data_IF_984834264635
#
_entry.id   IF_984834264635
#
_cell.length_a   1.000
_cell.length_b   1.000
_cell.length_c   1.000
_cell.angle_alpha   90.00
_cell.angle_beta   90.00
_cell.angle_gamma   90.00
#
_symmetry.space_group_name_H-M   'P 1'
#
loop_
_entity.id
_entity.type
_entity.pdbx_description
1 polymer ?
#
# COMPACT_ATOMS: atom_id res chain seq x y z
N UNK A 1 6.51 8.38 -7.89
CA UNK A 1 5.94 7.03 -8.35
C UNK A 1 7.15 6.00 -7.74
N UNK A 2 8.14 6.35 -7.40
CA UNK A 2 9.03 5.37 -6.77
C UNK A 2 8.54 5.14 -5.50
N UNK A 3 7.60 5.79 -4.83
CA UNK A 3 7.38 5.95 -3.15
C UNK A 3 5.82 4.58 -3.25
N UNK A 4 4.93 5.08 -4.32
CA UNK A 4 3.68 3.80 -4.13
C UNK A 4 4.46 2.29 -4.59
N UNK A 5 5.46 2.64 -5.83
CA UNK A 5 6.07 1.13 -6.15
C UNK A 5 6.42 0.16 -5.25
N UNK A 6 7.45 1.69 -3.80
CA UNK A 6 8.17 0.64 -2.56
C UNK A 6 6.55 0.25 -1.78
N UNK A 7 5.89 0.90 -1.66
CA UNK A 7 4.42 0.76 -0.83
C UNK A 7 3.81 -0.43 -1.30
N UNK A 8 3.88 -0.81 -2.53
CA UNK A 8 2.90 -1.88 -3.28
C UNK A 8 4.12 -3.35 -3.03
N UNK A 9 5.09 -3.08 -3.19
CA UNK A 9 6.39 -3.75 -3.27
C UNK A 9 6.70 -4.57 -1.79
N UNK A 10 6.54 -3.70 -0.62
CA UNK A 10 5.92 -4.09 0.53
C UNK A 10 4.90 -4.87 0.63
N UNK A 11 3.92 -4.51 0.71
CA UNK A 11 2.81 -5.63 0.41
C UNK A 11 2.38 -6.70 -0.70
N UNK A 12 3.27 -6.85 -1.50
CA UNK A 12 3.14 -7.82 -2.54
C UNK A 12 2.75 -9.15 -2.11
N UNK A 13 3.33 -9.63 -0.71
CA UNK A 13 3.23 -10.73 -0.60
C UNK A 13 1.67 -11.04 0.49
N UNK A 14 0.84 -10.58 0.14
CA UNK A 14 -0.46 -10.54 0.61
C UNK A 14 -0.70 -10.94 2.05
N UNK A 15 0.60 -10.50 2.98
CA UNK A 15 -0.19 -10.43 4.31
C UNK A 15 -0.11 -8.73 4.97
N UNK A 16 -0.56 -8.72 6.21
CA UNK A 16 -0.80 -7.61 6.65
C UNK A 16 0.53 -6.90 7.16
N UNK A 17 0.45 -5.84 6.89
CA UNK A 17 2.00 -5.16 7.42
C UNK A 17 1.38 -3.64 7.99
N UNK A 18 2.26 -3.65 9.27
CA UNK A 18 1.70 -2.27 10.15
C UNK A 18 2.07 -1.06 9.09
N UNK A 19 1.37 -0.25 9.29
CA UNK A 19 1.18 0.95 8.46
C UNK A 19 2.59 2.33 8.92
N UNK A 20 2.70 1.70 10.43
CA UNK A 20 4.11 2.56 10.74
C UNK A 20 5.65 2.01 10.46
N UNK A 21 5.39 0.81 9.98
CA UNK A 21 6.47 -0.12 9.78
C UNK A 21 7.23 0.26 8.41
N UNK A 22 5.95 0.26 7.36
CA UNK A 22 5.60 0.95 5.88
C UNK A 22 6.22 2.35 5.56
N UNK A 23 6.00 3.54 6.88
CA UNK A 23 6.15 4.47 7.03
C UNK A 23 7.55 5.16 7.04
N UNK A 24 8.04 3.86 7.94
CA UNK A 24 9.69 4.28 7.62
C UNK A 24 10.24 3.86 6.59
N UNK A 25 9.87 2.87 5.91
CA UNK A 25 10.78 2.24 4.66
C UNK A 25 10.08 3.36 3.40
N UNK A 26 9.44 4.63 3.49
CA UNK A 26 9.02 5.34 2.38
C UNK A 26 9.26 6.83 2.71
N UNK A 27 9.75 7.76 2.34
CA UNK A 27 10.21 9.13 2.42
C UNK A 27 8.46 9.67 2.06
N UNK A 28 7.48 9.59 2.85
CA UNK A 28 6.36 10.17 2.57
C UNK A 28 5.84 10.73 4.35
N UNK A 29 5.21 11.86 4.14
CA UNK A 29 4.65 12.30 5.38
C UNK A 29 3.60 11.31 6.36
N UNK A 30 3.12 11.17 7.39
CA UNK A 30 1.94 10.49 8.07
C UNK A 30 0.99 10.75 6.92
N UNK A 31 0.78 12.18 6.87
CA UNK A 31 -0.75 12.76 6.42
C UNK A 31 -0.60 12.18 4.55
N UNK A 32 0.66 12.14 3.54
CA UNK A 32 0.35 11.85 2.78
C UNK A 32 0.39 10.22 2.11
N UNK A 33 1.40 9.46 3.01
CA UNK A 33 1.21 8.04 3.29
C UNK A 33 -0.19 7.45 3.90
N UNK A 34 -0.91 8.35 4.37
CA UNK A 34 -2.36 8.31 4.77
C UNK A 34 -3.67 8.31 3.76
N UNK A 35 -3.23 9.42 2.84
CA UNK A 35 -3.85 10.02 1.56
C UNK A 35 -3.64 8.87 0.86
N UNK A 36 -2.27 8.44 0.31
CA UNK A 36 -2.17 6.77 -1.09
C UNK A 36 -2.85 6.16 -0.29
N UNK A 37 -2.83 5.74 1.46
CA UNK A 37 -3.02 4.11 1.66
C UNK A 37 -5.26 4.59 1.51
N UNK A 38 -5.63 5.85 1.50
CA UNK A 38 -7.10 6.20 1.21
C UNK A 38 -7.22 6.15 -0.28
N UNK A 39 -6.36 6.43 -0.80
CA UNK A 39 -6.94 5.99 -2.32
C UNK A 39 -7.08 4.94 -2.83
N UNK A 40 -5.56 3.91 -2.42
CA UNK A 40 -5.46 2.53 -2.71
C UNK A 40 -7.04 1.81 -2.01
N UNK A 41 -7.48 2.15 -1.01
CA UNK A 41 -8.45 1.26 -0.23
C UNK A 41 -9.96 1.91 -1.27
N UNK A 42 -10.19 3.02 -1.23
CA UNK A 42 -10.94 3.64 -2.38
C UNK A 42 -11.38 2.52 -3.56
N UNK A 43 -10.23 2.04 -4.14
CA UNK A 43 -10.29 1.11 -5.73
C UNK A 43 -10.06 0.07 -5.02
N UNK A 44 -10.32 -0.61 -3.97
CA UNK A 44 -10.41 -1.47 -3.35
C UNK A 44 -9.02 -2.59 -3.45
N UNK A 45 -7.97 -1.84 -3.75
CA UNK A 45 -6.74 -2.34 -4.13
C UNK A 45 -5.77 -2.90 -2.15
N UNK A 46 -6.75 -2.15 -1.84
CA UNK A 46 -5.79 -2.78 -0.59
C UNK A 46 -7.27 -2.61 0.76
N UNK A 47 -7.03 -3.45 1.69
CA UNK A 47 -7.64 -3.70 2.81
C UNK A 47 -6.81 -3.33 3.86
N UNK A 48 -7.53 -2.27 4.82
CA UNK A 48 -6.87 -1.67 6.01
C UNK A 48 -8.04 -1.74 7.77
N UNK A 49 -6.80 -2.83 7.97
CA UNK A 49 -7.73 -3.31 9.52
C UNK A 49 -6.53 -2.72 11.17
N UNK A 50 -6.96 -2.26 11.87
CA UNK A 50 -6.22 -2.41 13.04
C UNK A 50 -4.77 -2.10 12.67
N UNK A 51 -4.62 -0.40 12.06
CA UNK A 51 -3.56 0.26 11.72
C UNK A 51 -2.67 -0.41 10.61
N UNK A 52 -3.19 -2.01 10.20
CA UNK A 52 -2.41 -2.58 9.63
C UNK A 52 -2.96 -2.49 7.94
N UNK A 53 -1.94 -2.97 6.80
CA UNK A 53 -2.74 -3.02 5.08
C UNK A 53 -2.32 -3.97 4.64
N UNK A 54 -2.94 -4.66 4.00
CA UNK A 54 -3.02 -5.83 3.20
C UNK A 54 -3.50 -5.44 1.48
N UNK A 55 -2.71 -6.08 0.70
CA UNK A 55 -3.15 -5.84 -0.53
C UNK A 55 -3.93 -6.69 -0.84
N UNK A 56 -4.91 -6.60 -1.92
CA UNK A 56 -6.14 -7.25 -2.14
C UNK A 56 -5.51 -7.85 -3.70
N UNK A 57 -6.55 -9.03 -4.08
CA UNK A 57 -6.18 -9.93 -5.23
C UNK A 57 -6.52 -8.52 -6.40
N UNK A 58 -7.36 -8.25 -6.26
CA UNK A 58 -7.53 -6.72 -7.51
C UNK A 58 -6.06 -5.44 -7.36
N UNK A 59 -5.38 -5.04 -6.19
CA UNK A 59 -4.46 -4.71 -6.16
C UNK A 59 -3.29 -5.67 -6.52
N UNK A 60 -3.08 -6.07 -6.18
CA UNK A 60 -1.91 -7.67 -6.87
C UNK A 60 -1.96 -7.41 -8.91
N UNK A 61 -3.34 -7.07 -9.10
CA UNK A 61 -3.07 -6.97 -10.85
C UNK A 61 -2.38 -5.89 -11.52
N UNK A 62 -2.74 -4.74 -10.31
CA UNK A 62 -2.43 -3.46 -10.92
C UNK A 62 -0.74 -4.04 -11.21
N UNK A 63 0.07 -4.97 -10.41
CA UNK A 63 1.65 -4.95 -10.45
C UNK A 63 2.00 -5.85 -11.58
N UNK A 64 1.03 -6.02 -12.13
CA UNK A 64 1.22 -7.03 -13.55
C UNK A 64 0.58 -6.70 -14.87
N UNK A 65 0.20 -5.00 -14.82
CA UNK A 65 0.21 -3.91 -15.93
C UNK A 65 1.41 -3.75 -16.37
N UNK A 66 1.42 -3.87 -17.81
CA UNK A 66 2.35 -3.71 -18.50
C UNK A 66 3.14 -2.01 -18.64
N UNK A 67 4.21 -1.28 -18.12
CA UNK A 67 4.70 -0.15 -18.06
C UNK A 67 4.93 0.72 -19.29
#
# INVERSE_FOLDING_TARGET
MEELDTILELIKDSQWHNIEEIQKEVNLSSDKLNEVIRFLKEQAFVDKQNGSLRITPAGLRLLELPV
#
